data_IF_691724536103
#
_entry.id   IF_691724536103
#
_cell.length_a   1.000
_cell.length_b   1.000
_cell.length_c   1.000
_cell.angle_alpha   90.00
_cell.angle_beta   90.00
_cell.angle_gamma   90.00
#
_symmetry.space_group_name_H-M   'P 1'
#
loop_
_entity.id
_entity.type
_entity.pdbx_description
1 polymer ?
#
# COMPACT_ATOMS: atom_id res chain seq x y z
N UNK A 1 -4.96 -18.26 24.48
CA UNK A 1 -4.73 -17.71 24.51
C UNK A 1 -5.09 -16.65 24.05
N UNK A 2 -5.13 -15.20 24.88
CA UNK A 2 -6.36 -14.08 24.46
C UNK A 2 -6.19 -13.88 22.90
N UNK A 3 -7.24 -13.38 22.52
CA UNK A 3 -7.23 -13.09 20.85
C UNK A 3 -6.58 -11.59 20.88
N UNK A 4 -6.60 -10.76 21.90
CA UNK A 4 -5.84 -9.05 22.15
C UNK A 4 -5.09 -9.00 23.09
N UNK A 5 -4.44 -7.74 23.14
CA UNK A 5 -3.40 -7.31 24.17
C UNK A 5 -4.15 -5.45 24.82
N UNK A 6 -3.68 -5.54 25.40
CA UNK A 6 -4.26 -3.70 25.90
C UNK A 6 -3.60 -2.84 25.56
N UNK A 7 -4.27 -1.90 24.51
CA UNK A 7 -3.02 -1.05 24.25
C UNK A 7 -2.88 0.21 25.44
N UNK A 8 -2.42 1.39 25.13
CA UNK A 8 -2.19 2.50 25.89
C UNK A 8 -3.36 3.49 26.60
N UNK A 9 -4.38 3.04 25.71
CA UNK A 9 -5.51 3.71 26.92
C UNK A 9 -6.56 2.77 27.60
N UNK A 10 -5.80 1.48 27.57
CA UNK A 10 -6.30 0.56 28.84
C UNK A 10 -7.25 -0.61 27.80
N UNK A 11 -8.20 0.12 26.34
CA UNK A 11 -8.64 -0.80 25.49
C UNK A 11 -8.06 -1.84 25.06
N UNK A 12 -8.69 -3.40 24.55
CA UNK A 12 -8.24 -3.97 24.11
C UNK A 12 -8.10 -3.68 22.54
N UNK A 13 -7.03 -4.39 21.93
CA UNK A 13 -6.68 -4.28 20.77
C UNK A 13 -6.41 -5.72 19.96
N UNK A 14 -6.33 -6.12 18.72
CA UNK A 14 -6.21 -7.16 17.89
C UNK A 14 -4.57 -7.39 18.27
N UNK A 15 -3.89 -9.26 18.71
CA UNK A 15 -2.80 -9.32 19.80
C UNK A 15 -1.42 -8.93 17.97
N UNK A 16 -1.81 -9.23 17.12
CA UNK A 16 -0.78 -8.17 16.01
C UNK A 16 -0.52 -6.82 16.01
N UNK A 17 -0.83 -5.92 16.41
CA UNK A 17 -0.79 -4.87 16.42
C UNK A 17 0.55 -4.48 17.36
N UNK A 18 0.72 -5.57 18.69
CA UNK A 18 1.71 -5.35 19.47
C UNK A 18 2.95 -5.64 19.27
N UNK A 19 3.36 -5.93 17.85
CA UNK A 19 4.09 -6.60 17.42
C UNK A 19 5.38 -5.69 17.04
N UNK A 20 4.83 -4.49 16.18
CA UNK A 20 5.79 -3.26 16.33
C UNK A 20 5.30 -1.83 16.68
N UNK A 21 5.82 -0.57 17.21
CA UNK A 21 6.13 0.58 17.88
C UNK A 21 4.81 1.14 16.53
N UNK A 22 5.23 1.05 15.59
CA UNK A 22 4.44 2.10 14.02
C UNK A 22 2.95 0.82 13.81
N UNK A 23 2.92 -0.54 14.12
CA UNK A 23 1.70 -1.05 14.50
C UNK A 23 0.10 -0.46 14.64
N UNK A 24 0.57 0.30 16.34
CA UNK A 24 -0.66 0.47 17.11
C UNK A 24 -1.14 1.32 16.10
N UNK A 25 -0.71 2.91 15.61
CA UNK A 25 -1.46 4.02 15.13
C UNK A 25 -1.77 3.20 13.68
N UNK A 26 -1.09 2.56 12.64
CA UNK A 26 -1.79 1.66 11.61
C UNK A 26 -3.45 1.57 12.20
N UNK A 27 -3.12 0.21 13.17
CA UNK A 27 -4.39 -0.27 13.24
C UNK A 27 -5.28 0.19 13.90
N UNK A 28 -4.77 1.40 14.98
CA UNK A 28 -6.12 2.39 15.53
C UNK A 28 -6.95 3.13 14.52
N UNK A 29 -5.97 3.55 13.72
CA UNK A 29 -6.36 4.57 12.40
C UNK A 29 -6.77 4.18 10.93
N UNK A 30 -6.12 2.78 10.46
CA UNK A 30 -5.88 2.79 9.15
C UNK A 30 -6.69 1.28 9.00
N UNK A 31 -6.28 0.41 9.81
CA UNK A 31 -6.56 -1.36 9.38
C UNK A 31 -8.20 -1.28 9.70
N UNK A 32 -8.91 -1.32 8.71
CA UNK A 32 -10.49 -1.68 9.08
C UNK A 32 -11.44 -1.34 8.94
N UNK A 33 -10.95 0.32 8.96
CA UNK A 33 -11.04 1.33 8.60
C UNK A 33 -11.81 1.97 6.97
N UNK A 34 -13.24 2.22 6.47
CA UNK A 34 -13.35 2.54 5.18
C UNK A 34 -12.89 2.99 4.21
N UNK A 35 -12.60 3.27 3.03
CA UNK A 35 -11.58 3.73 2.35
C UNK A 35 -12.87 4.28 0.91
N UNK A 36 -13.08 5.62 0.60
CA UNK A 36 -13.79 5.71 -0.01
C UNK A 36 -13.17 6.39 -1.59
N UNK A 37 -11.27 7.14 -1.27
CA UNK A 37 -10.98 7.41 -1.64
C UNK A 37 -10.17 6.39 -3.25
N UNK A 38 -10.18 6.67 -4.40
CA UNK A 38 -9.22 5.72 -5.25
C UNK A 38 -8.30 5.82 -5.12
N UNK A 39 -7.54 7.01 -5.14
CA UNK A 39 -6.15 6.31 -5.04
C UNK A 39 -5.43 6.07 -3.76
N UNK A 40 -6.36 6.03 -2.65
CA UNK A 40 -6.10 5.40 -1.06
C UNK A 40 -6.25 3.90 -1.41
N UNK A 41 -7.13 3.73 -1.77
CA UNK A 41 -7.41 2.14 -2.51
C UNK A 41 -6.54 1.49 -3.27
N UNK A 42 -5.91 2.49 -4.32
CA UNK A 42 -4.78 1.61 -5.32
C UNK A 42 -3.62 1.58 -4.48
N UNK A 43 -3.59 2.40 -3.64
CA UNK A 43 -2.23 2.49 -3.30
C UNK A 43 -2.39 1.47 -1.97
N UNK A 44 -3.66 1.22 -1.10
CA UNK A 44 -3.58 0.01 -0.06
C UNK A 44 -3.16 -1.25 -1.05
N UNK A 45 -4.14 -1.70 -2.00
CA UNK A 45 -3.87 -2.77 -3.28
C UNK A 45 -2.62 -3.23 -3.45
N UNK A 46 -1.62 -1.91 -3.79
CA UNK A 46 -0.32 -1.96 -4.68
C UNK A 46 0.31 -2.13 -3.00
N UNK A 47 0.70 -1.29 -1.79
CA UNK A 47 1.21 -2.09 -0.75
C UNK A 47 1.16 -3.37 -0.29
N UNK A 48 -0.57 -4.18 -0.49
CA UNK A 48 -0.42 -5.60 -0.29
C UNK A 48 0.16 -6.26 -1.24
N UNK A 49 0.43 -5.75 -2.29
CA UNK A 49 1.14 -6.63 -3.76
C UNK A 49 2.68 -7.08 -3.14
N UNK A 50 3.37 -5.88 -2.49
CA UNK A 50 4.79 -5.49 -2.22
C UNK A 50 4.52 -6.67 -1.20
N UNK A 51 3.62 -6.86 -0.51
CA UNK A 51 4.08 -7.68 0.71
C UNK A 51 4.51 -9.18 0.69
N UNK A 52 4.23 -9.75 -0.59
CA UNK A 52 4.67 -10.86 -1.10
C UNK A 52 5.75 -11.27 -0.13
N UNK A 53 6.38 -12.41 0.29
CA UNK A 53 7.57 -12.83 1.07
C UNK A 53 7.78 -12.13 1.89
N UNK A 54 7.78 -10.64 2.68
CA UNK A 54 8.05 -9.63 3.26
C UNK A 54 7.15 -9.40 4.82
N UNK A 55 7.33 -8.86 5.37
CA UNK A 55 6.52 -8.57 6.50
C UNK A 55 5.79 -7.61 6.16
N UNK A 56 4.60 -7.14 6.81
CA UNK A 56 3.90 -5.75 6.85
C UNK A 56 4.90 -5.10 7.10
N UNK A 57 5.70 -5.21 8.28
CA UNK A 57 6.53 -4.05 8.65
C UNK A 57 7.09 -3.15 7.74
N UNK A 58 7.84 -4.40 7.33
CA UNK A 58 8.79 -3.76 6.30
C UNK A 58 8.45 -2.76 4.98
N UNK A 59 7.17 -3.14 4.44
CA UNK A 59 6.06 -1.96 3.44
C UNK A 59 5.98 -1.11 4.27
N UNK A 60 4.97 -1.18 5.76
CA UNK A 60 4.27 0.19 6.50
C UNK A 60 5.78 1.02 6.95
N UNK A 61 7.21 0.93 6.83
CA UNK A 61 8.00 1.51 7.15
C UNK A 61 8.62 2.11 5.76
N UNK A 62 8.49 1.98 4.83
CA UNK A 62 8.95 2.17 3.81
C UNK A 62 7.65 2.90 2.77
N UNK A 63 6.44 3.16 3.42
CA UNK A 63 5.26 3.69 2.26
C UNK A 63 5.69 5.34 2.08
N UNK A 64 6.21 6.05 2.86
CA UNK A 64 6.70 7.78 2.17
C UNK A 64 7.51 7.14 1.26
N UNK A 65 8.40 6.35 1.25
CA UNK A 65 9.13 6.44 -0.06
C UNK A 65 8.30 5.55 -1.30
N UNK A 66 7.28 4.54 -0.95
CA UNK A 66 6.61 4.36 -2.14
C UNK A 66 5.16 5.17 -2.40
N UNK A 67 5.12 5.69 -1.61
CA UNK A 67 4.23 7.20 -1.90
C UNK A 67 5.16 8.15 -3.18
N UNK A 68 6.81 8.65 -2.86
CA UNK A 68 7.58 9.53 -3.29
C UNK A 68 7.44 8.95 -4.88
N UNK A 69 8.02 7.57 -4.40
CA UNK A 69 8.73 6.83 -5.42
C UNK A 69 7.13 6.52 -7.26
N UNK A 70 6.41 6.33 -6.70
CA UNK A 70 5.29 6.01 -7.41
C UNK A 70 4.43 7.25 -7.66
N UNK A 71 4.78 8.34 -7.24
CA UNK A 71 3.50 10.18 -7.38
C UNK A 71 2.81 9.96 -6.49
N UNK A 72 2.35 9.14 -5.68
CA UNK A 72 1.44 9.86 -4.82
C UNK A 72 0.23 8.54 -5.28
N UNK A 73 0.49 7.00 -5.57
CA UNK A 73 -0.37 6.19 -6.27
C UNK A 73 -1.63 6.97 -7.08
N UNK A 74 -1.18 8.13 -8.09
CA UNK A 74 -1.69 8.68 -8.95
C UNK A 74 -1.40 7.24 -10.06
N UNK A 75 -2.90 6.57 -10.42
CA UNK A 75 -2.65 5.67 -11.24
C UNK A 75 -2.90 5.45 -12.94
N UNK A 76 -3.34 7.24 -13.34
CA UNK A 76 -3.48 8.07 -14.55
C UNK A 76 -2.01 7.97 -14.72
N UNK A 77 -1.07 8.65 -13.85
CA UNK A 77 -0.22 9.39 -14.32
C UNK A 77 1.08 7.67 -13.68
N UNK A 78 0.92 6.89 -12.91
CA UNK A 78 2.08 5.20 -13.16
C UNK A 78 1.51 4.53 -14.07
N UNK A 79 0.00 4.74 -14.88
CA UNK A 79 -0.06 3.75 -15.96
C UNK A 79 0.48 4.12 -16.91
N UNK A 80 1.63 5.49 -17.24
CA UNK A 80 2.44 5.54 -18.34
C UNK A 80 3.94 5.55 -17.84
N UNK A 81 4.25 4.94 -16.88
CA UNK A 81 5.47 4.50 -16.85
C UNK A 81 6.57 4.08 -17.64
N UNK A 82 7.37 4.18 -18.01
CA UNK A 82 8.19 3.23 -19.23
C UNK A 82 8.99 2.67 -18.37
N UNK A 83 9.61 1.32 -19.38
CA UNK A 83 11.28 0.76 -18.87
C UNK A 83 12.37 1.70 -18.10
N UNK A 84 12.61 3.03 -18.30
CA UNK A 84 13.14 3.54 -18.17
C UNK A 84 12.94 4.21 -16.65
N UNK A 85 11.03 4.27 -16.16
CA UNK A 85 10.96 4.53 -15.22
C UNK A 85 11.12 3.43 -14.00
N UNK A 86 10.94 1.98 -14.60
CA UNK A 86 11.38 0.66 -13.63
C UNK A 86 12.51 0.00 -13.65
N UNK A 87 13.44 1.20 -14.45
CA UNK A 87 14.70 0.79 -14.16
C UNK A 87 15.59 2.02 -12.97
N UNK A 88 14.91 2.93 -13.06
CA UNK A 88 15.52 4.46 -12.15
C UNK A 88 14.50 3.43 -10.59
N UNK A 89 13.06 2.64 -10.75
CA UNK A 89 12.81 2.37 -8.89
C UNK A 89 13.71 1.02 -8.40
N UNK A 90 14.19 0.46 -10.08
CA UNK A 90 15.15 -0.40 -9.25
C UNK A 90 16.36 0.06 -8.59
N UNK A 91 16.77 1.25 -8.59
CA UNK A 91 17.84 1.99 -8.00
C UNK A 91 17.86 2.38 -6.61
N UNK A 92 16.57 2.63 -6.47
CA UNK A 92 15.65 3.67 -5.14
C UNK A 92 15.52 2.11 -4.04
N UNK A 93 16.72 2.35 -3.30
CA UNK A 93 17.28 1.73 -2.01
C UNK A 93 15.57 1.82 -0.72
N UNK A 94 15.03 3.36 -0.87
CA UNK A 94 13.66 3.77 -0.79
C UNK A 94 12.79 2.56 -0.60
N UNK A 95 12.94 1.97 -1.67
CA UNK A 95 11.53 0.90 -1.69
C UNK A 95 11.89 -0.48 -1.79
N UNK A 96 11.28 -1.39 -1.99
CA UNK A 96 11.09 -2.43 -2.43
C UNK A 96 11.71 -2.76 -3.89
N UNK A 97 13.47 -3.11 -3.92
CA UNK A 97 13.68 -3.44 -5.67
C UNK A 97 13.12 -4.51 -6.37
N UNK A 98 12.01 -5.11 -6.71
CA UNK A 98 11.64 -6.16 -6.89
C UNK A 98 11.24 -5.71 -8.77
N UNK A 99 11.61 -6.20 -9.69
CA UNK A 99 11.36 -5.67 -11.16
C UNK A 99 9.86 -6.17 -11.14
N UNK A 100 9.23 -7.59 -10.55
CA UNK A 100 7.96 -7.81 -10.96
C UNK A 100 6.86 -7.19 -10.04
N UNK A 101 7.73 -6.64 -9.01
CA UNK A 101 6.35 -5.94 -8.57
C UNK A 101 6.20 -4.39 -8.52
N UNK A 102 7.68 -3.98 -9.02
CA UNK A 102 6.74 -2.53 -9.72
C UNK A 102 6.25 -2.97 -10.86
N UNK A 103 7.06 -3.50 -11.43
CA UNK A 103 5.80 -3.68 -12.98
C UNK A 103 4.58 -3.99 -12.72
N UNK A 104 3.73 -5.13 -11.67
CA UNK A 104 2.60 -5.19 -11.18
C UNK A 104 2.04 -4.03 -11.00
N UNK A 105 2.62 -2.63 -10.37
CA UNK A 105 2.31 -1.74 -9.97
C UNK A 105 1.51 -0.81 -10.80
N UNK A 106 2.74 -1.13 -12.42
CA UNK A 106 2.45 -0.85 -13.45
C UNK A 106 1.22 -0.68 -14.07
N UNK A 107 0.93 -2.28 -13.94
CA UNK A 107 0.03 -2.93 -14.51
C UNK A 107 -1.38 -2.63 -13.89
N UNK A 108 -1.48 -3.01 -12.62
CA UNK A 108 -2.27 -2.34 -11.65
C UNK A 108 -3.19 -0.89 -12.01
N UNK A 109 -2.01 -0.34 -12.11
CA UNK A 109 -2.58 1.05 -12.27
C UNK A 109 -3.31 1.07 -13.94
N UNK A 110 -2.55 0.39 -15.38
CA UNK A 110 -3.27 0.55 -16.37
C UNK A 110 -5.17 -0.05 -15.65
N UNK A 111 -5.01 -1.07 -15.20
CA UNK A 111 -6.55 -1.92 -15.16
C UNK A 111 -7.33 -0.53 -13.92
N UNK A 112 -6.70 0.10 -12.81
CA UNK A 112 -7.34 0.62 -12.14
C UNK A 112 -7.89 1.69 -12.54
N UNK A 113 -7.17 2.49 -13.68
CA UNK A 113 -7.64 3.38 -15.09
C UNK A 113 -8.86 3.04 -15.87
N UNK A 114 -9.19 1.78 -16.05
CA UNK A 114 -9.58 1.43 -16.73
C UNK A 114 -11.05 0.85 -16.60
N UNK A 115 -10.72 0.39 -15.05
CA UNK A 115 -12.32 0.47 -13.91
C UNK A 115 -12.80 1.65 -13.73
N UNK A 116 -11.74 2.51 -13.10
CA UNK A 116 -12.61 3.88 -12.76
C UNK A 116 -13.14 4.62 -13.47
N UNK A 117 -12.67 4.11 -15.21
CA UNK A 117 -13.23 4.73 -16.84
C UNK A 117 -15.04 3.90 -16.78
N UNK A 118 -14.67 2.89 -16.31
CA UNK A 118 -16.31 2.22 -16.55
C UNK A 118 -17.54 2.33 -15.29
N UNK A 119 -16.71 2.23 -14.28
CA UNK A 119 -17.50 2.39 -12.75
C UNK A 119 -17.85 3.69 -12.14
N UNK A 120 -16.75 4.18 -12.79
CA UNK A 120 -16.34 6.16 -12.21
C UNK A 120 -15.70 6.30 -11.22
N UNK A 121 -15.28 5.31 -10.74
CA UNK A 121 -14.78 5.15 -9.64
C UNK A 121 -14.50 3.50 -8.63
N UNK A 122 -12.98 3.43 -8.58
CA UNK A 122 -12.72 2.34 -7.91
C UNK A 122 -13.58 1.56 -6.63
N UNK A 123 -13.95 2.82 -6.01
CA UNK A 123 -14.38 2.51 -4.74
C UNK A 123 -15.88 2.12 -4.75
N UNK A 124 -16.45 2.78 -5.72
CA UNK A 124 -17.75 1.72 -6.11
C UNK A 124 -17.90 0.80 -6.54
N UNK A 125 -16.91 -0.42 -7.06
CA UNK A 125 -16.83 -1.40 -6.97
C UNK A 125 -16.54 -2.58 -5.82
#
# INVERSE_FOLDING_TARGET
>A
MSATILGPDGEPRCRWCGAAPEFLGYHDTEWGFPVDDDHRLFEKLCLESFQSGLSWRTILAKRDNFRTSFLHFDFDRIARFTPHDVDRLLTDDGIVRHRGKIEAVINNAARAREMAGREGSLAAF
#
